data_IF_153243313282
#
_entry.id   IF_153243313282
#
_cell.length_a   1.000
_cell.length_b   1.000
_cell.length_c   1.000
_cell.angle_alpha   90.00
_cell.angle_beta   90.00
_cell.angle_gamma   90.00
#
_symmetry.space_group_name_H-M   'P 1'
#
loop_
_entity.id
_entity.type
_entity.pdbx_description
1 polymer ?
#
# COMPACT_ATOMS: atom_id res chain seq x y z
N UNK A 1 4.87 12.56 17.83
CA UNK A 1 4.04 10.98 17.04
C UNK A 1 4.92 10.40 16.30
N UNK A 2 5.49 9.04 16.06
CA UNK A 2 6.40 8.26 15.28
C UNK A 2 5.30 7.93 14.32
N UNK A 3 6.31 8.26 12.84
CA UNK A 3 5.67 7.73 11.64
C UNK A 3 6.68 6.64 11.00
N UNK A 4 5.57 5.47 10.45
CA UNK A 4 6.40 4.33 10.07
C UNK A 4 6.11 4.54 8.65
N UNK A 5 7.34 4.17 7.48
CA UNK A 5 7.41 4.41 5.93
C UNK A 5 7.27 2.71 5.84
N UNK A 6 6.06 3.42 4.98
CA UNK A 6 4.96 2.33 4.21
C UNK A 6 4.66 2.22 2.67
N UNK A 7 4.46 0.88 2.27
CA UNK A 7 4.74 0.88 0.33
C UNK A 7 2.92 0.40 0.23
N UNK A 8 2.40 1.14 -0.49
CA UNK A 8 1.20 0.15 -0.92
C UNK A 8 1.56 -0.03 -2.78
N UNK A 9 1.21 -1.55 -2.78
CA UNK A 9 1.25 -1.88 -4.29
C UNK A 9 0.03 -1.36 -5.06
N UNK A 10 0.11 -0.67 -6.36
CA UNK A 10 -0.94 -0.43 -6.91
C UNK A 10 -1.01 -0.85 -9.06
N UNK A 11 -1.51 -0.09 -9.75
CA UNK A 11 -1.62 0.15 -10.75
C UNK A 11 -1.56 1.40 -11.32
N UNK A 12 -0.70 1.61 -12.42
CA UNK A 12 -0.88 2.96 -13.00
C UNK A 12 -2.20 3.68 -12.87
N UNK A 13 -3.21 3.01 -12.75
CA UNK A 13 -4.76 4.05 -12.47
C UNK A 13 -4.53 4.27 -11.27
N UNK A 14 -4.00 3.60 -10.15
CA UNK A 14 -4.28 3.87 -8.53
C UNK A 14 -3.02 5.16 -8.83
N UNK A 15 -1.93 4.81 -9.06
CA UNK A 15 -0.33 5.72 -8.76
C UNK A 15 -0.95 6.82 -9.55
N UNK A 16 -1.87 6.92 -10.22
CA UNK A 16 -1.89 8.43 -11.44
C UNK A 16 -2.71 9.45 -10.37
N UNK A 17 -4.07 7.97 -9.75
CA UNK A 17 -5.47 8.89 -8.89
C UNK A 17 -4.66 9.47 -7.79
N UNK A 18 -3.31 8.75 -7.24
CA UNK A 18 -2.74 9.35 -6.07
C UNK A 18 -2.13 9.99 -6.05
N UNK A 19 -1.57 10.40 -7.24
CA UNK A 19 -0.45 11.39 -7.38
C UNK A 19 -1.75 12.99 -7.51
N UNK A 20 -2.78 12.30 -8.16
CA UNK A 20 -4.04 13.86 -8.49
C UNK A 20 -4.46 14.42 -7.19
N UNK A 21 -4.99 13.44 -6.36
CA UNK A 21 -5.86 13.30 -4.76
C UNK A 21 -4.88 13.69 -4.05
N UNK A 22 -3.14 13.41 -3.83
CA UNK A 22 -2.26 13.45 -2.89
C UNK A 22 -2.76 12.70 -1.69
N UNK A 23 -3.56 11.78 -1.93
CA UNK A 23 -4.12 10.88 -0.80
C UNK A 23 -4.34 9.24 -1.13
N UNK A 24 -4.51 7.96 -0.13
CA UNK A 24 -4.38 6.77 -0.34
C UNK A 24 -5.87 6.82 -0.09
N UNK A 25 -6.73 7.15 -0.77
CA UNK A 25 -7.85 6.10 -0.27
C UNK A 25 -8.16 5.19 0.49
N UNK A 26 -9.19 4.54 1.57
CA UNK A 26 -9.16 3.04 2.22
C UNK A 26 -10.32 2.69 1.70
N UNK A 27 -10.61 1.58 0.39
CA UNK A 27 -11.51 1.24 -0.02
C UNK A 27 -11.77 -0.11 0.77
N UNK A 28 -11.50 -0.69 0.96
CA UNK A 28 -11.94 -2.32 1.93
C UNK A 28 -11.89 -2.23 3.07
N UNK A 29 -13.32 -1.92 3.47
CA UNK A 29 -13.57 -1.79 5.08
C UNK A 29 -12.89 -0.84 6.04
N UNK A 30 -12.68 0.72 4.90
CA UNK A 30 -12.44 2.07 5.67
C UNK A 30 -10.65 1.49 5.55
N UNK A 31 -10.07 0.55 4.91
CA UNK A 31 -8.78 -0.08 5.09
C UNK A 31 -7.87 0.43 3.70
N UNK A 32 -6.87 0.31 3.64
CA UNK A 32 -5.68 -0.37 2.63
C UNK A 32 -4.73 -1.19 3.27
N UNK A 33 -3.95 -1.72 2.29
CA UNK A 33 -2.90 -3.19 2.62
C UNK A 33 -1.71 -2.44 2.43
N UNK A 34 -0.52 -2.45 3.32
CA UNK A 34 0.77 -2.08 3.25
C UNK A 34 1.98 -3.11 3.67
N UNK A 35 2.96 -2.83 2.88
CA UNK A 35 4.22 -3.53 3.55
C UNK A 35 4.97 -2.21 4.30
N UNK A 36 5.70 -2.70 4.87
CA UNK A 36 6.78 -1.72 5.47
C UNK A 36 8.14 -1.45 4.12
N UNK A 37 8.39 -0.11 3.97
CA UNK A 37 9.12 0.13 2.98
C UNK A 37 10.73 0.11 3.49
N UNK A 38 11.16 -0.70 4.46
CA UNK A 38 12.51 -0.62 4.96
C UNK A 38 13.20 -2.00 4.21
N UNK A 39 13.00 -2.90 3.05
CA UNK A 39 12.74 -3.73 2.02
C UNK A 39 13.10 -3.19 0.65
N UNK A 40 13.55 -3.90 -0.07
CA UNK A 40 14.01 -3.64 -1.59
C UNK A 40 12.26 -3.70 -2.46
N UNK A 41 11.82 -2.72 -2.64
CA UNK A 41 10.15 -3.41 -3.10
C UNK A 41 10.26 -4.42 -4.37
N UNK A 42 9.14 -5.59 -4.14
CA UNK A 42 9.17 -6.50 -4.73
C UNK A 42 8.71 -6.25 -6.21
N UNK A 43 9.02 -6.70 -7.11
CA UNK A 43 8.87 -7.07 -8.88
C UNK A 43 7.19 -7.13 -8.74
N UNK A 44 6.08 -6.65 -10.09
CA UNK A 44 5.04 -6.76 -9.82
C UNK A 44 4.13 -8.42 -9.78
N UNK A 45 4.92 -9.21 -10.24
CA UNK A 45 4.53 -10.81 -10.23
C UNK A 45 4.61 -11.26 -8.58
N UNK A 46 5.76 -10.83 -7.97
CA UNK A 46 6.27 -10.98 -6.42
C UNK A 46 5.20 -10.85 -5.66
N UNK A 47 4.57 -9.43 -5.48
CA UNK A 47 3.88 -8.24 -5.03
C UNK A 47 2.31 -9.08 -5.47
N UNK A 48 1.77 -9.22 -6.74
CA UNK A 48 0.48 -9.97 -6.81
C UNK A 48 0.74 -11.56 -6.26
N UNK A 49 1.61 -12.37 -6.54
CA UNK A 49 1.29 -13.58 -5.99
C UNK A 49 1.46 -13.58 -4.43
N UNK A 50 2.58 -12.98 -3.55
CA UNK A 50 2.85 -12.70 -2.00
C UNK A 50 1.33 -12.35 -1.48
N UNK A 51 0.83 -11.13 -2.24
CA UNK A 51 -0.49 -10.72 -1.44
C UNK A 51 -1.88 -10.22 -2.16
N UNK A 52 -1.47 -11.64 -2.92
CA UNK A 52 -2.46 -11.76 -4.25
C UNK A 52 -3.67 -10.89 -4.64
N UNK A 53 -2.76 -9.99 -5.14
CA UNK A 53 -3.56 -8.91 -6.14
C UNK A 53 -3.68 -9.36 -7.33
N UNK A 54 -5.20 -9.02 -7.47
CA UNK A 54 -4.86 -9.21 -9.08
C UNK A 54 -3.97 -8.74 -9.84
N UNK A 55 -3.95 -9.10 -11.25
CA UNK A 55 -3.05 -9.24 -11.88
C UNK A 55 -2.79 -7.70 -12.77
N UNK A 56 -1.52 -6.97 -12.82
CA UNK A 56 -1.46 -5.61 -12.91
C UNK A 56 -1.39 -4.90 -12.05
N UNK A 57 -2.11 -5.08 -10.45
CA UNK A 57 -2.10 -4.55 -9.42
C UNK A 57 -1.43 -4.62 -8.97
N UNK A 58 0.02 -5.04 -8.77
CA UNK A 58 1.12 -5.13 -8.37
C UNK A 58 2.90 -4.06 -9.18
N UNK A 59 2.24 -3.98 -10.26
CA UNK A 59 3.45 -2.77 -10.94
C UNK A 59 3.61 -1.95 -10.34
N UNK A 60 3.31 -1.03 -10.29
CA UNK A 60 3.37 0.31 -9.25
C UNK A 60 3.11 0.13 -8.18
N UNK A 61 4.15 1.34 -7.42
CA UNK A 61 3.65 1.47 -5.85
C UNK A 61 3.92 2.82 -4.84
N UNK A 62 3.40 3.54 -4.42
CA UNK A 62 3.95 4.47 -3.41
C UNK A 62 4.23 3.76 -1.93
N UNK A 63 5.05 5.05 -1.70
CA UNK A 63 5.97 4.82 -0.19
C UNK A 63 5.24 6.19 0.14
N UNK A 64 4.99 6.10 1.44
CA UNK A 64 4.63 7.23 2.38
C UNK A 64 4.68 7.02 4.03
N UNK A 65 4.72 8.31 4.28
CA UNK A 65 5.25 7.60 6.14
C UNK A 65 3.49 8.10 6.80
N UNK A 66 3.37 7.13 7.76
CA UNK A 66 1.93 6.57 7.95
C UNK A 66 2.11 6.87 9.23
N UNK A 67 1.12 7.71 9.89
CA UNK A 67 1.10 7.94 11.71
C UNK A 67 1.02 6.30 12.08
N UNK A 68 1.70 5.72 13.20
CA UNK A 68 2.31 4.24 13.51
C UNK A 68 0.85 3.69 14.11
N UNK A 69 -0.13 4.74 14.77
CA UNK A 69 -1.43 4.64 15.45
C UNK A 69 -2.09 4.14 14.43
N UNK A 70 -2.21 4.39 13.30
CA UNK A 70 -3.35 4.10 12.10
C UNK A 70 -3.15 2.42 11.85
N UNK A 71 -1.79 1.89 11.91
CA UNK A 71 -1.28 0.83 11.30
C UNK A 71 -1.96 -0.44 12.10
N UNK A 72 -2.65 -1.12 11.46
CA UNK A 72 -3.39 -2.73 12.33
C UNK A 72 -2.92 -3.84 10.97
N UNK A 73 -2.19 -4.81 12.03
CA UNK A 73 -2.20 -6.43 11.81
C UNK A 73 -3.55 -6.87 11.15
N UNK A 74 -4.21 -7.41 10.24
CA UNK A 74 -5.19 -8.26 9.83
C UNK A 74 -5.06 -9.77 9.26
N UNK A 75 -5.41 -10.72 9.99
CA UNK A 75 -5.53 -12.06 9.27
C UNK A 75 -6.43 -12.03 7.78
N UNK A 76 -5.52 -12.61 7.36
CA UNK A 76 -6.36 -12.40 6.00
C UNK A 76 -7.60 -13.89 6.10
N UNK A 77 -8.99 -14.02 5.88
CA UNK A 77 -9.78 -14.91 6.32
C UNK A 77 -9.71 -16.56 5.42
N UNK A 78 -9.05 -15.57 4.11
CA UNK A 78 -9.16 -16.71 3.13
C UNK A 78 -7.67 -16.96 3.35
N UNK A 79 -6.99 -16.75 3.76
CA UNK A 79 -5.40 -17.40 3.33
C UNK A 79 -4.79 -17.80 4.50
N UNK A 80 -5.39 -17.13 5.74
CA UNK A 80 -4.68 -17.17 7.48
C UNK A 80 -3.67 -16.53 7.74
N UNK A 81 -2.48 -15.42 6.47
CA UNK A 81 -1.89 -14.76 6.60
C UNK A 81 -2.30 -13.72 7.44
N UNK A 82 -1.68 -13.16 8.36
CA UNK A 82 -0.92 -11.32 8.23
C UNK A 82 -0.79 -10.48 7.78
N UNK A 83 -1.79 -9.60 7.25
CA UNK A 83 -1.52 -8.22 6.42
C UNK A 83 -1.09 -7.29 7.16
N UNK A 84 -0.52 -6.13 7.12
CA UNK A 84 -0.28 -5.10 7.22
C UNK A 84 -1.63 -4.14 6.55
N UNK A 85 -2.12 -3.30 7.49
CA UNK A 85 -3.29 -2.36 6.60
C UNK A 85 -2.78 -1.12 7.79
N UNK A 86 -3.60 0.07 6.77
CA UNK A 86 -3.65 1.23 7.59
C UNK A 86 -5.28 1.72 7.23
N UNK A 87 -5.82 1.87 8.67
CA UNK A 87 -7.40 2.39 8.82
C UNK A 87 -7.63 3.41 8.35
N UNK A 88 -8.59 4.30 7.70
CA UNK A 88 -9.07 5.39 6.88
C UNK A 88 -7.91 6.02 5.90
N UNK A 89 -8.15 7.01 5.53
CA UNK A 89 -8.01 7.84 4.40
C UNK A 89 -6.31 8.54 4.78
N UNK A 90 -5.66 8.38 3.85
CA UNK A 90 -3.86 9.33 4.68
C UNK A 90 -3.82 10.03 3.00
N UNK A 91 -3.50 11.09 3.93
CA UNK A 91 -2.80 12.01 2.72
C UNK A 91 -1.18 11.64 2.87
N UNK A 92 -0.74 12.09 1.71
CA UNK A 92 0.93 11.57 1.54
C UNK A 92 1.75 12.73 2.20
N UNK A 93 2.71 11.98 2.65
CA UNK A 93 3.55 12.87 3.55
C UNK A 93 5.04 11.82 3.29
N UNK A 94 5.99 13.07 2.89
CA UNK A 94 7.45 12.67 2.35
C UNK A 94 7.17 11.18 0.81
N UNK A 95 5.67 11.93 0.38
CA UNK A 95 5.74 10.72 -0.90
C UNK A 95 6.62 10.31 -1.91
N UNK A 96 6.97 9.05 -2.07
CA UNK A 96 7.96 8.43 -3.72
C UNK A 96 6.45 7.32 -4.12
N UNK A 97 6.04 8.28 -5.45
CA UNK A 97 5.29 7.48 -6.25
C UNK A 97 6.20 7.24 -7.49
N UNK A 98 6.25 5.73 -7.56
CA UNK A 98 6.98 4.61 -8.52
C UNK A 98 6.20 3.79 -9.61
N UNK A 99 6.33 4.69 -10.71
CA UNK A 99 5.10 4.34 -12.22
C UNK A 99 6.51 3.58 -12.81
N UNK A 100 6.53 2.15 -12.88
CA UNK A 100 7.48 1.03 -13.73
C UNK A 100 7.10 1.35 -14.42
N UNK A 101 8.15 1.05 -16.01
CA UNK A 101 7.78 1.27 -17.31
C UNK A 101 7.43 -0.15 -17.17
#
# INVERSE_FOLDING_TARGET
MSCTRVRHYTNRKGSTAIKESGMIKAQDNNRFYVELANKKPLNQLEAETKYRIKEGRGRDYVETDVPTELLEWKVNPAYHTKELTVKGDVFLKNPEIIQRK
#
